data_IF_381276773660
#
_entry.id   IF_381276773660
#
_cell.length_a   1.000
_cell.length_b   1.000
_cell.length_c   1.000
_cell.angle_alpha   90.00
_cell.angle_beta   90.00
_cell.angle_gamma   90.00
#
_symmetry.space_group_name_H-M   'P 1'
#
loop_
_entity.id
_entity.type
_entity.pdbx_description
1 polymer ?
#
# COMPACT_ATOMS: atom_id res chain seq x y z
N UNK A 1 7.44 -5.62 -1.55
CA UNK A 1 6.58 -4.36 -1.50
C UNK A 1 4.96 -4.39 -1.46
N UNK A 2 4.32 -4.12 -1.02
CA UNK A 2 2.95 -3.68 -0.31
C UNK A 2 2.44 -2.65 -1.67
N UNK A 3 2.13 -3.14 -2.80
CA UNK A 3 1.77 -2.39 -3.80
C UNK A 3 0.01 -1.91 -3.41
N UNK A 4 -0.51 -2.60 -2.59
CA UNK A 4 -2.16 -2.48 -2.48
C UNK A 4 -2.03 -1.40 -1.20
N UNK A 5 -1.12 -1.41 -0.23
CA UNK A 5 -1.34 -0.53 0.78
C UNK A 5 -1.49 1.12 -0.10
N UNK A 6 -0.17 0.93 -0.82
CA UNK A 6 0.16 2.50 -1.69
C UNK A 6 -1.38 2.51 -2.70
N UNK A 7 -1.51 1.63 -3.09
CA UNK A 7 -2.64 1.51 -3.90
C UNK A 7 -3.92 2.31 -3.11
N UNK A 8 -4.45 2.05 -2.27
CA UNK A 8 -5.37 2.34 -0.93
C UNK A 8 -5.26 4.00 -1.37
N UNK A 9 -4.03 3.83 -0.43
CA UNK A 9 -3.66 5.80 -0.41
C UNK A 9 -3.90 6.52 -1.55
N UNK A 10 -3.97 6.17 -2.62
CA UNK A 10 -3.30 6.94 -3.71
C UNK A 10 -4.95 7.08 -4.28
N UNK A 11 -6.11 6.13 -3.95
CA UNK A 11 -7.34 6.18 -4.30
C UNK A 11 -7.88 6.62 -3.59
N UNK A 12 -8.12 7.54 -2.15
CA UNK A 12 -8.97 8.02 -1.31
C UNK A 12 -8.69 9.54 -1.52
N UNK A 13 -9.87 10.09 -1.47
CA UNK A 13 -10.39 11.30 -1.69
C UNK A 13 -10.13 12.83 -0.71
N UNK A 14 -9.11 13.36 -1.37
CA UNK A 14 -8.27 14.08 -0.44
C UNK A 14 -8.99 14.59 0.91
N UNK A 15 -10.38 14.97 0.57
CA UNK A 15 -10.92 15.40 1.67
C UNK A 15 -11.68 14.54 2.24
N UNK A 16 -11.93 13.60 2.20
CA UNK A 16 -12.50 12.67 3.75
C UNK A 16 -12.00 11.28 3.15
N UNK A 17 -10.57 10.98 3.51
CA UNK A 17 -10.05 9.83 3.53
C UNK A 17 -10.27 9.27 4.36
N UNK A 18 -10.37 7.47 4.01
CA UNK A 18 -10.11 6.73 4.71
C UNK A 18 -8.94 6.26 6.08
N UNK A 19 -9.33 4.96 6.70
CA UNK A 19 -8.09 5.16 7.90
C UNK A 19 -7.28 3.51 7.43
N UNK A 20 -5.91 3.44 6.61
CA UNK A 20 -5.52 2.76 6.95
C UNK A 20 -5.18 2.14 8.05
N UNK A 21 -5.44 0.53 7.90
CA UNK A 21 -4.85 -0.51 9.11
C UNK A 21 -3.93 -1.05 8.50
N UNK A 22 -2.64 -1.39 8.74
CA UNK A 22 -1.49 -2.12 8.28
C UNK A 22 -0.99 -3.02 9.46
N UNK A 23 -0.41 -4.51 8.95
CA UNK A 23 0.38 -4.57 9.79
C UNK A 23 1.38 -4.68 9.85
N UNK A 24 2.01 -4.41 11.23
CA UNK A 24 3.06 -3.88 11.35
C UNK A 24 4.54 -4.79 10.61
N UNK A 25 4.15 -6.06 10.41
CA UNK A 25 5.05 -7.03 9.19
C UNK A 25 5.00 -6.56 8.02
N UNK A 26 3.91 -6.30 7.34
CA UNK A 26 4.09 -5.74 6.28
C UNK A 26 5.38 -4.85 5.55
N UNK A 27 5.83 -5.18 4.63
CA UNK A 27 7.11 -4.65 3.95
C UNK A 27 6.92 -3.49 3.79
N UNK A 28 5.89 -2.33 3.58
CA UNK A 28 5.33 -0.80 3.60
C UNK A 28 4.93 -0.70 4.85
N UNK A 29 5.29 -1.55 6.41
CA UNK A 29 5.25 -0.91 7.41
C UNK A 29 5.87 0.36 7.60
N UNK A 30 7.02 -0.22 7.32
CA UNK A 30 8.35 0.85 7.30
C UNK A 30 8.42 2.05 7.08
N UNK A 31 7.71 1.87 5.47
CA UNK A 31 7.41 3.46 5.08
C UNK A 31 6.29 4.46 5.30
N UNK A 32 4.83 3.65 5.72
CA UNK A 32 3.77 4.03 6.16
C UNK A 32 3.63 4.08 7.39
N UNK A 33 4.36 4.52 8.52
CA UNK A 33 4.26 5.00 9.77
C UNK A 33 3.30 5.20 9.96
N UNK A 34 2.70 6.40 9.08
CA UNK A 34 1.14 6.99 9.43
C UNK A 34 -0.16 6.41 9.32
N UNK A 35 -0.01 4.75 9.42
CA UNK A 35 -1.02 4.02 9.04
C UNK A 35 -1.07 3.72 10.69
N UNK A 36 -2.49 2.95 11.02
CA UNK A 36 -2.47 2.30 12.01
C UNK A 36 -1.85 0.41 12.12
N UNK A 37 -0.90 0.70 12.69
CA UNK A 37 0.14 -0.73 12.40
C UNK A 37 -0.17 -1.64 13.76
N UNK A 38 -0.87 -2.43 13.62
CA UNK A 38 -1.25 -3.46 14.45
C UNK A 38 -0.33 -5.35 14.19
N UNK A 39 -0.30 -6.29 15.05
CA UNK A 39 0.15 -7.20 15.06
C UNK A 39 -0.93 -8.01 14.58
N UNK A 40 -0.95 -8.69 13.69
CA UNK A 40 -2.25 -9.54 12.98
C UNK A 40 -2.84 -10.61 14.21
N UNK A 41 -1.94 -10.96 14.79
CA UNK A 41 -2.24 -12.20 15.78
C UNK A 41 -2.33 -11.49 17.02
N UNK A 42 -2.99 -10.31 17.37
CA UNK A 42 -3.19 -9.68 18.45
C UNK A 42 -4.86 -9.29 18.38
N UNK A 43 -5.80 -10.04 18.75
CA UNK A 43 -7.27 -10.10 17.99
C UNK A 43 -7.73 -8.45 18.74
N UNK A 44 -7.03 -8.46 20.16
CA UNK A 44 -7.38 -6.77 20.85
C UNK A 44 -6.64 -5.68 20.18
N UNK A 45 -5.35 -5.91 19.40
CA UNK A 45 -4.65 -4.95 18.98
C UNK A 45 -5.68 -4.43 17.64
N UNK A 46 -6.10 -5.11 17.16
CA UNK A 46 -7.14 -5.30 15.96
C UNK A 46 -8.57 -4.64 15.96
N UNK A 47 -9.36 -4.93 16.73
CA UNK A 47 -10.53 -4.96 17.18
C UNK A 47 -10.58 -3.44 18.19
N UNK A 48 -9.22 -2.59 18.56
CA UNK A 48 -8.77 -1.26 18.94
C UNK A 48 -8.27 -0.43 17.87
N UNK A 49 -7.65 -0.77 16.94
CA UNK A 49 -7.04 -0.26 15.92
C UNK A 49 -8.59 0.60 14.81
N UNK A 50 -9.47 -0.76 15.15
CA UNK A 50 -10.64 -0.66 14.03
C UNK A 50 -11.17 0.39 14.23
N UNK A 51 -11.81 0.25 16.27
CA UNK A 51 -12.32 1.02 16.63
C UNK A 51 -11.82 2.24 16.80
N UNK A 52 -10.65 2.57 16.65
CA UNK A 52 -9.84 4.01 16.51
C UNK A 52 -9.85 4.72 15.21
N UNK A 53 -10.33 3.61 14.07
CA UNK A 53 -10.27 4.27 12.56
C UNK A 53 -11.73 4.74 12.20
N UNK A 54 -12.87 3.82 13.11
CA UNK A 54 -14.25 4.31 12.97
C UNK A 54 -14.21 5.41 13.44
N UNK A 55 -13.37 6.05 14.48
CA UNK A 55 -13.68 6.75 15.53
C UNK A 55 -12.76 8.17 15.50
N UNK A 56 -11.95 7.80 14.53
CA UNK A 56 -11.00 9.03 13.61
C UNK A 56 -10.80 10.38 13.08
N UNK A 57 -11.07 11.69 13.82
CA UNK A 57 -11.89 12.42 13.54
C UNK A 57 -11.91 12.46 11.66
N UNK A 58 -11.91 13.57 11.20
CA UNK A 58 -11.20 13.95 9.81
C UNK A 58 -10.21 14.64 9.82
N UNK A 59 -10.13 15.51 10.43
CA UNK A 59 -8.85 16.30 10.37
C UNK A 59 -8.20 15.40 10.74
N UNK A 60 -7.87 13.99 11.45
CA UNK A 60 -6.82 13.41 12.31
C UNK A 60 -6.41 12.57 10.85
N UNK A 61 -7.60 12.09 9.96
CA UNK A 61 -7.70 11.31 8.96
C UNK A 61 -7.01 12.21 7.34
N UNK A 62 -7.27 13.45 7.46
CA UNK A 62 -6.87 13.87 6.61
C UNK A 62 -5.65 13.61 6.76
N UNK A 63 -4.99 14.41 7.97
CA UNK A 63 -3.74 14.93 8.56
C UNK A 63 -2.70 13.35 8.10
N UNK A 64 -3.34 12.49 8.41
CA UNK A 64 -2.68 11.10 8.46
C UNK A 64 -2.11 10.48 6.67
N UNK A 65 -3.73 11.12 5.43
CA UNK A 65 -3.45 10.58 4.64
C UNK A 65 -2.49 11.50 4.12
N UNK A 66 -2.08 12.87 4.29
CA UNK A 66 -1.30 14.06 3.57
C UNK A 66 0.21 13.36 3.89
N UNK A 67 0.28 12.98 4.76
CA UNK A 67 1.67 12.34 5.32
C UNK A 67 1.70 11.24 4.53
N UNK A 68 0.89 10.18 4.47
CA UNK A 68 0.84 8.56 3.72
C UNK A 68 1.21 9.22 1.95
N UNK A 69 0.94 10.13 1.44
CA UNK A 69 1.09 10.55 0.54
C UNK A 69 1.74 11.25 -0.11
N UNK A 70 3.08 12.32 0.73
CA UNK A 70 3.93 12.55 1.11
C UNK A 70 5.09 11.00 0.65
N UNK A 71 4.66 10.46 1.75
CA UNK A 71 6.04 9.25 1.39
C UNK A 71 5.94 8.57 0.34
N UNK A 72 4.49 8.80 -0.29
CA UNK A 72 4.37 8.23 -1.64
C UNK A 72 5.00 8.60 -2.90
N UNK A 73 5.08 10.14 -3.14
CA UNK A 73 5.59 11.16 -3.78
C UNK A 73 6.94 11.36 -3.69
N UNK A 74 7.72 11.08 -2.34
CA UNK A 74 9.22 10.10 -2.45
C UNK A 74 9.28 9.11 -2.84
N UNK A 75 8.34 7.92 -3.11
CA UNK A 75 8.65 6.71 -3.53
C UNK A 75 8.79 7.21 -4.85
N UNK A 76 9.95 6.96 -5.32
CA UNK A 76 10.22 6.79 -6.88
C UNK A 76 9.90 5.95 -7.56
N UNK A 77 8.70 6.22 -8.36
CA UNK A 77 7.79 5.53 -9.47
C UNK A 77 8.80 5.12 -10.25
N UNK A 78 9.57 5.91 -10.35
CA UNK A 78 10.44 5.37 -11.86
C UNK A 78 11.26 4.36 -11.29
N UNK A 79 12.06 4.63 -10.64
CA UNK A 79 13.03 3.40 -9.48
C UNK A 79 12.07 2.57 -9.40
N UNK A 80 10.62 2.32 -8.67
CA UNK A 80 9.96 0.83 -8.55
C UNK A 80 9.74 0.29 -10.45
N UNK A 81 9.56 1.34 -11.76
CA UNK A 81 9.29 0.91 -12.88
C UNK A 81 10.55 0.34 -13.02
N UNK A 82 11.89 0.87 -12.72
CA UNK A 82 12.59 0.01 -13.43
C UNK A 82 13.32 -1.13 -12.57
N UNK A 83 13.33 -1.31 -11.29
CA UNK A 83 13.34 -2.38 -10.61
C UNK A 83 12.44 -3.79 -10.95
N UNK A 84 11.14 -3.31 -11.53
CA UNK A 84 9.95 -4.69 -12.12
C UNK A 84 10.70 -5.04 -13.29
N UNK A 85 11.09 -4.11 -14.31
CA UNK A 85 11.84 -3.98 -15.61
C UNK A 85 12.94 -5.25 -15.36
N UNK A 86 14.11 -4.60 -14.29
CA UNK A 86 14.77 -5.58 -14.35
C UNK A 86 14.52 -7.18 -13.54
N UNK A 87 13.68 -7.05 -12.88
CA UNK A 87 13.19 -8.35 -12.01
C UNK A 87 12.56 -8.74 -13.67
N UNK A 88 12.05 -8.55 -14.79
CA UNK A 88 10.86 -8.84 -16.14
C UNK A 88 12.54 -9.68 -16.96
N UNK A 89 13.52 -8.58 -16.92
CA UNK A 89 14.63 -9.24 -18.00
C UNK A 89 15.70 -10.41 -16.97
N UNK A 90 14.96 -10.92 -16.22
CA UNK A 90 15.65 -12.25 -15.71
C UNK A 90 14.52 -12.92 -16.08
N UNK A 91 15.05 -14.20 -16.68
CA UNK A 91 14.35 -15.32 -17.04
C UNK A 91 13.40 -16.06 -15.51
N UNK A 92 13.91 -16.29 -14.64
CA UNK A 92 13.01 -16.91 -13.68
C UNK A 92 12.25 -15.88 -13.20
N UNK A 93 12.12 -14.48 -12.95
CA UNK A 93 11.44 -13.67 -12.88
C UNK A 93 10.37 -13.41 -14.21
N UNK A 94 10.61 -13.61 -15.10
CA UNK A 94 9.64 -13.54 -16.28
C UNK A 94 8.87 -15.10 -16.14
N UNK A 95 9.65 -16.20 -15.88
CA UNK A 95 8.98 -17.42 -15.70
C UNK A 95 7.51 -17.59 -14.82
N UNK A 96 8.21 -16.57 -13.23
CA UNK A 96 7.42 -16.95 -12.60
C UNK A 96 6.20 -16.24 -12.70
N UNK A 97 5.95 -14.72 -13.33
CA UNK A 97 5.67 -13.64 -14.00
C UNK A 97 4.08 -14.62 -15.04
N UNK A 98 4.66 -15.54 -15.80
CA UNK A 98 4.12 -16.05 -16.66
C UNK A 98 3.07 -17.50 -15.85
N UNK A 99 3.72 -17.81 -15.42
CA UNK A 99 2.82 -18.87 -13.98
C UNK A 99 1.81 -18.54 -13.12
N UNK A 100 2.23 -17.26 -12.75
CA UNK A 100 1.07 -16.52 -12.05
C UNK A 100 0.13 -15.85 -12.59
N UNK A 101 0.10 -16.32 -14.28
CA UNK A 101 -0.95 -15.77 -15.19
C UNK A 101 -1.19 -14.22 -15.55
N UNK A 102 0.26 -13.43 -14.91
CA UNK A 102 0.05 -12.26 -15.16
C UNK A 102 0.02 -11.79 -16.78
N UNK A 103 -0.24 -12.53 -17.73
CA UNK A 103 -0.18 -11.80 -18.82
C UNK A 103 -1.80 -11.75 -19.33
N UNK A 104 -2.77 -12.43 -17.94
CA UNK A 104 -4.16 -12.15 -18.26
C UNK A 104 -4.73 -10.94 -17.56
N UNK A 105 -3.36 -10.21 -17.14
CA UNK A 105 -3.63 -8.88 -16.02
C UNK A 105 -4.71 -8.19 -16.67
N UNK A 106 -5.48 -7.52 -15.71
CA UNK A 106 -6.85 -6.87 -15.98
C UNK A 106 -5.89 -5.65 -16.92
N UNK A 107 -6.54 -5.06 -17.60
CA UNK A 107 -6.51 -4.11 -18.59
C UNK A 107 -6.28 -2.82 -18.02
N UNK A 108 -6.22 -2.72 -16.18
CA UNK A 108 -6.24 -1.38 -15.72
C UNK A 108 -4.18 -1.43 -15.34
N UNK A 109 -3.51 -2.84 -15.73
CA UNK A 109 -2.33 -2.39 -15.81
C UNK A 109 -1.76 -2.20 -16.44
N UNK A 110 -2.41 -3.04 -17.62
CA UNK A 110 -1.99 -2.39 -18.93
C UNK A 110 -1.97 -0.99 -19.36
N UNK A 111 -2.36 -0.34 -18.58
CA UNK A 111 -2.29 1.38 -18.81
C UNK A 111 -1.67 2.16 -17.69
N UNK A 112 -0.98 1.42 -16.90
CA UNK A 112 0.00 2.00 -16.52
C UNK A 112 1.38 2.06 -16.70
#
# INVERSE_FOLDING_TARGET
>A
MNLVAKEYIAAQNPSNPGVLILSKYAGAAEQMSEALLVDPTDKMAMVNALKKALEMPRRERISRYKQLMKGLKDFDINEWRNAFLNDLQNKTAMQDFRFLGMRNVNPIYQNL
#
